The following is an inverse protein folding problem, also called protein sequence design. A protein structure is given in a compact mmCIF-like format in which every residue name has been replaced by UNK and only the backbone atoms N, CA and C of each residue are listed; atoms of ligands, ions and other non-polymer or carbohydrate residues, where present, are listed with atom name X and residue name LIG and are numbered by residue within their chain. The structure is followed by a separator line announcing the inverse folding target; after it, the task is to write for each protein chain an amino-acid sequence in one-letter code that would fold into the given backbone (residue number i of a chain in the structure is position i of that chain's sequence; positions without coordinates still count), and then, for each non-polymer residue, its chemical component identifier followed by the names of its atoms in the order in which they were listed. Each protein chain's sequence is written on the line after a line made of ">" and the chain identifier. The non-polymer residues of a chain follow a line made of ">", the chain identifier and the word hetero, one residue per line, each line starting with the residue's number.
data_IF_720876745170
#
_entry.id   IF_720876745170
#
_cell.length_a   1.000
_cell.length_b   1.000
_cell.length_c   1.000
_cell.angle_alpha   90.00
_cell.angle_beta   90.00
_cell.angle_gamma   90.00
#
_symmetry.space_group_name_H-M   'P 1'
#
loop_
_entity.id
_entity.type
_entity.pdbx_description
1 polymer ?
#
# COMPACT_ATOMS: atom_id res chain seq x y z
N UNK A 1 17.74 -23.62 55.93
CA UNK A 1 16.20 -23.90 55.69
C UNK A 1 15.58 -22.68 55.73
N UNK A 2 14.77 -22.16 54.61
CA UNK A 2 13.91 -23.38 53.92
C UNK A 2 13.69 -22.96 52.22
N UNK A 3 13.50 -24.45 51.61
CA UNK A 3 12.66 -24.28 50.06
C UNK A 3 11.52 -23.74 49.99
N UNK A 4 11.07 -23.08 49.06
CA UNK A 4 9.75 -23.11 48.61
C UNK A 4 9.89 -22.37 47.30
N UNK A 5 10.10 -23.55 46.39
CA UNK A 5 9.20 -24.26 45.42
C UNK A 5 8.79 -23.66 44.19
N UNK A 6 9.00 -23.89 42.87
CA UNK A 6 8.09 -23.57 41.76
C UNK A 6 6.52 -23.78 41.65
N UNK A 7 6.21 -22.87 41.04
CA UNK A 7 4.99 -23.58 40.48
C UNK A 7 5.02 -22.63 38.71
N UNK A 8 5.22 -23.72 37.87
CA UNK A 8 4.84 -24.07 36.40
C UNK A 8 3.95 -24.13 35.82
N UNK A 9 2.66 -23.17 35.46
CA UNK A 9 1.45 -23.46 34.60
C UNK A 9 2.03 -23.27 33.18
N UNK A 10 0.74 -23.88 32.97
CA UNK A 10 0.91 -25.33 31.27
C UNK A 10 0.19 -24.44 30.26
N UNK A 11 0.68 -24.90 28.71
CA UNK A 11 0.30 -25.23 27.68
C UNK A 11 -1.23 -25.99 27.57
N UNK A 12 -2.00 -25.15 27.34
CA UNK A 12 -3.12 -25.47 26.74
C UNK A 12 -3.78 -25.01 25.58
N UNK A 13 -3.46 -25.86 24.57
CA UNK A 13 -3.98 -25.91 23.63
C UNK A 13 -5.41 -26.21 23.10
N UNK A 14 -6.18 -25.46 22.68
CA UNK A 14 -7.74 -25.40 22.22
C UNK A 14 -8.19 -24.85 20.70
N UNK A 15 -8.04 -26.18 20.59
CA UNK A 15 -8.10 -26.43 18.62
C UNK A 15 -9.80 -26.05 18.62
N UNK A 16 -10.29 -24.81 18.25
CA UNK A 16 -11.67 -24.20 18.05
C UNK A 16 -11.54 -24.31 16.23
N UNK A 17 -12.14 -25.63 15.88
CA UNK A 17 -13.29 -25.88 14.61
C UNK A 17 -14.59 -25.76 14.91
N UNK A 18 -15.03 -24.42 13.89
CA UNK A 18 -16.77 -24.78 13.79
C UNK A 18 -16.47 -23.55 12.86
N UNK A 19 -16.64 -24.08 11.22
CA UNK A 19 -18.02 -24.27 10.47
C UNK A 19 -19.18 -23.00 10.56
N UNK A 20 -19.33 -22.60 9.09
CA UNK A 20 -20.54 -22.44 8.40
C UNK A 20 -20.05 -20.71 7.90
N UNK A 21 -19.58 -20.66 6.46
CA UNK A 21 -20.61 -20.80 5.29
C UNK A 21 -22.04 -19.94 5.21
N UNK A 22 -21.19 -18.38 5.43
CA UNK A 22 -22.74 -17.97 5.38
C UNK A 22 -23.03 -17.34 3.50
N UNK A 23 -24.05 -18.48 3.14
CA UNK A 23 -24.78 -18.29 1.66
C UNK A 23 -26.01 -17.24 1.94
N UNK A 24 -26.37 -16.39 0.41
CA UNK A 24 -27.03 -15.76 0.59
C UNK A 24 -28.32 -16.93 0.29
N UNK A 25 -29.21 -16.26 1.50
CA UNK A 25 -30.85 -16.38 1.92
C UNK A 25 -31.63 -16.63 0.43
N UNK A 26 -32.10 -17.76 0.00
CA UNK A 26 -33.19 -17.62 -0.89
C UNK A 26 -34.56 -17.71 -0.52
N UNK A 27 -34.99 -16.73 -0.24
CA UNK A 27 -36.84 -16.45 0.31
C UNK A 27 -37.38 -17.10 -0.59
N UNK A 28 -37.96 -18.60 0.40
CA UNK A 28 -38.98 -19.73 -0.24
C UNK A 28 -40.30 -18.68 -0.20
N UNK A 29 -40.41 -18.97 -1.50
CA UNK A 29 -42.18 -18.45 -1.97
C UNK A 29 -42.72 -19.81 -1.89
N UNK A 30 -43.96 -19.47 -0.85
CA UNK A 30 -44.89 -20.33 -0.27
C UNK A 30 -45.75 -21.13 -1.38
N UNK A 31 -45.85 -22.13 -1.70
CA UNK A 31 -46.68 -22.92 -2.76
C UNK A 31 -48.32 -22.30 -1.85
N UNK A 32 -49.43 -21.97 -3.39
CA UNK A 32 -51.08 -21.68 -3.36
C UNK A 32 -51.25 -22.72 -4.48
N UNK A 33 -51.63 -23.74 -4.06
CA UNK A 33 -52.44 -24.77 -4.95
C UNK A 33 -53.49 -24.52 -5.40
N UNK A 34 -53.90 -23.94 -6.62
CA UNK A 34 -55.28 -23.92 -6.97
C UNK A 34 -56.05 -24.91 -7.62
N UNK A 35 -56.50 -25.78 -7.79
CA UNK A 35 -57.36 -26.96 -8.37
C UNK A 35 -58.07 -25.92 -9.79
N UNK A 36 -57.81 -26.41 -10.74
CA UNK A 36 -58.50 -26.07 -12.08
C UNK A 36 -58.35 -27.17 -13.20
N UNK A 37 -59.82 -27.38 -13.74
CA UNK A 37 -60.06 -28.64 -14.22
C UNK A 37 -59.35 -28.48 -15.29
N UNK A 38 -58.68 -30.29 -16.12
CA UNK A 38 -58.56 -30.20 -17.50
C UNK A 38 -59.96 -30.51 -17.98
N UNK A 39 -59.63 -29.39 -19.17
CA UNK A 39 -60.65 -29.05 -20.24
C UNK A 39 -59.82 -29.33 -21.76
N UNK A 40 -59.76 -30.08 -22.40
CA UNK A 40 -59.16 -30.01 -23.56
C UNK A 40 -59.23 -28.79 -24.55
N UNK A 41 -57.94 -28.16 -24.97
CA UNK A 41 -58.23 -27.23 -26.11
C UNK A 41 -56.57 -27.94 -26.51
N UNK A 42 -56.42 -28.13 -27.85
CA UNK A 42 -55.49 -28.29 -28.72
C UNK A 42 -54.58 -26.97 -28.61
N UNK A 43 -53.34 -27.09 -28.07
CA UNK A 43 -52.11 -26.64 -28.23
C UNK A 43 -51.70 -26.39 -29.60
N UNK A 44 -51.60 -24.89 -30.42
CA UNK A 44 -50.74 -24.77 -31.07
C UNK A 44 -49.34 -25.13 -30.79
N UNK A 45 -48.87 -25.64 -31.58
CA UNK A 45 -47.27 -26.52 -31.29
C UNK A 45 -46.39 -25.11 -31.26
N UNK A 46 -45.44 -25.12 -29.50
CA UNK A 46 -44.99 -23.91 -29.08
C UNK A 46 -42.95 -24.25 -29.49
N UNK A 47 -42.71 -24.72 -30.57
CA UNK A 47 -41.68 -25.04 -30.63
C UNK A 47 -40.82 -24.29 -31.51
N UNK A 48 -41.42 -22.32 -31.54
CA UNK A 48 -40.81 -21.46 -32.73
C UNK A 48 -40.02 -20.62 -31.85
N UNK A 49 -40.37 -20.44 -30.43
CA UNK A 49 -40.01 -18.99 -29.65
C UNK A 49 -38.45 -19.29 -29.48
N UNK A 50 -37.88 -20.73 -29.21
CA UNK A 50 -36.36 -20.66 -28.91
C UNK A 50 -35.50 -20.23 -30.23
N UNK A 51 -36.03 -20.37 -31.39
CA UNK A 51 -34.72 -19.92 -32.25
C UNK A 51 -34.58 -18.82 -32.27
N UNK A 52 -35.62 -17.57 -32.46
CA UNK A 52 -35.60 -16.52 -32.46
C UNK A 52 -34.68 -15.74 -31.89
N UNK A 53 -33.99 -15.98 -30.94
CA UNK A 53 -33.55 -15.89 -29.22
C UNK A 53 -31.71 -15.85 -29.47
N UNK A 54 -31.40 -16.98 -30.87
CA UNK A 54 -29.95 -17.31 -31.17
C UNK A 54 -29.36 -16.36 -32.19
N UNK A 55 -30.60 -16.04 -33.14
CA UNK A 55 -30.31 -15.37 -33.88
C UNK A 55 -29.90 -13.64 -33.68
N UNK A 56 -30.58 -13.17 -32.62
CA UNK A 56 -29.97 -11.66 -31.92
C UNK A 56 -28.65 -11.59 -30.98
N UNK A 57 -28.37 -12.85 -31.04
CA UNK A 57 -26.91 -13.13 -30.20
C UNK A 57 -25.39 -12.52 -31.54
N UNK A 58 -25.47 -13.12 -32.26
CA UNK A 58 -24.69 -12.49 -33.78
C UNK A 58 -24.65 -10.72 -33.42
N UNK A 59 -24.27 -10.45 -32.27
CA UNK A 59 -23.73 -8.90 -32.13
C UNK A 59 -22.40 -9.30 -32.76
N UNK A 60 -22.21 -8.74 -33.65
CA UNK A 60 -21.03 -8.07 -34.28
C UNK A 60 -20.05 -7.87 -33.63
N UNK A 61 -19.06 -8.77 -33.88
CA UNK A 61 -17.48 -9.36 -32.97
C UNK A 61 -17.14 -8.07 -34.26
N UNK A 62 -17.23 -6.60 -34.06
CA UNK A 62 -16.47 -5.82 -34.85
C UNK A 62 -14.71 -6.11 -34.54
N UNK A 63 -14.18 -6.29 -35.64
CA UNK A 63 -12.35 -6.33 -35.14
C UNK A 63 -12.35 -4.48 -35.46
N UNK A 64 -11.15 -4.33 -34.18
CA UNK A 64 -10.60 -3.16 -34.00
C UNK A 64 -9.61 -2.87 -34.85
N UNK A 65 -9.88 -1.69 -35.80
CA UNK A 65 -8.99 -1.40 -36.91
C UNK A 65 -7.22 -0.92 -36.44
N UNK A 66 -6.47 -1.22 -37.09
CA UNK A 66 -5.06 -1.12 -36.77
C UNK A 66 -4.73 0.12 -36.97
N UNK A 67 -5.89 1.13 -37.98
CA UNK A 67 -5.30 2.75 -37.59
C UNK A 67 -6.24 2.97 -36.17
N UNK A 68 -7.14 2.57 -35.87
CA UNK A 68 -7.68 3.09 -34.20
C UNK A 68 -6.40 2.88 -33.37
N UNK A 69 -6.27 1.47 -32.88
CA UNK A 69 -5.13 1.65 -32.17
C UNK A 69 -3.99 2.48 -32.22
N UNK A 70 -3.66 2.77 -33.31
CA UNK A 70 -2.27 3.56 -34.03
C UNK A 70 -2.76 5.05 -33.47
N UNK A 71 -3.42 5.48 -33.95
CA UNK A 71 -3.85 7.26 -33.11
C UNK A 71 -3.80 6.77 -31.39
N UNK A 72 -4.57 6.09 -30.97
CA UNK A 72 -4.15 5.58 -29.32
C UNK A 72 -3.35 5.69 -28.68
N UNK A 73 -2.47 4.87 -29.64
CA UNK A 73 -0.88 4.93 -28.60
C UNK A 73 -0.43 6.17 -28.40
N UNK A 74 -0.55 6.72 -29.78
CA UNK A 74 -0.22 8.52 -30.87
C UNK A 74 -0.09 9.17 -29.82
N UNK A 75 -1.19 9.64 -29.15
CA UNK A 75 -2.10 10.05 -28.32
C UNK A 75 -1.54 10.39 -27.00
N UNK A 76 -1.38 8.45 -26.80
CA UNK A 76 -1.00 8.65 -25.20
C UNK A 76 0.77 9.03 -25.25
N UNK A 77 1.33 8.50 -26.45
CA UNK A 77 2.84 8.61 -26.35
C UNK A 77 2.90 10.23 -25.98
N UNK A 78 2.68 11.06 -26.88
CA UNK A 78 2.63 12.20 -26.74
C UNK A 78 2.01 13.10 -25.03
N UNK A 79 1.12 12.86 -24.90
CA UNK A 79 0.21 13.10 -23.26
C UNK A 79 1.44 12.75 -21.95
N UNK A 80 1.96 11.03 -22.25
CA UNK A 80 2.55 10.88 -21.43
C UNK A 80 4.23 11.19 -21.28
N UNK A 81 4.71 11.80 -22.50
CA UNK A 81 6.09 12.44 -23.01
C UNK A 81 5.98 14.22 -22.01
N UNK A 82 4.58 14.60 -22.18
CA UNK A 82 4.46 15.95 -21.37
C UNK A 82 4.82 15.65 -20.63
N UNK A 83 3.66 14.97 -19.49
CA UNK A 83 3.52 15.14 -17.99
C UNK A 83 4.80 14.04 -17.52
N UNK A 84 6.02 13.40 -18.32
CA UNK A 84 7.31 12.95 -17.56
C UNK A 84 8.04 14.50 -17.35
N UNK A 85 8.26 15.07 -18.57
CA UNK A 85 9.36 16.55 -18.36
C UNK A 85 8.58 17.15 -16.81
N UNK A 86 7.17 17.61 -16.70
CA UNK A 86 6.44 18.35 -15.93
C UNK A 86 7.02 17.64 -14.66
N UNK A 87 6.87 16.00 -14.28
CA UNK A 87 7.05 15.90 -12.90
C UNK A 87 8.62 15.51 -12.45
N UNK A 88 9.77 15.64 -13.12
CA UNK A 88 11.32 16.01 -12.69
C UNK A 88 10.76 17.34 -11.53
N UNK A 89 10.96 18.08 -11.53
CA UNK A 89 11.03 19.41 -10.72
C UNK A 89 10.74 19.24 -9.43
N UNK A 90 9.17 18.14 -9.80
CA UNK A 90 8.17 18.09 -8.29
C UNK A 90 8.95 17.08 -8.15
N UNK A 91 9.54 15.68 -8.29
CA UNK A 91 9.94 14.61 -7.26
C UNK A 91 11.58 15.61 -7.04
N UNK A 92 12.25 16.52 -7.16
CA UNK A 92 13.49 17.17 -6.64
C UNK A 92 12.88 17.93 -5.54
N UNK A 93 11.29 18.50 -5.69
CA UNK A 93 11.34 19.25 -4.04
C UNK A 93 10.58 18.43 -3.19
N UNK A 94 10.03 17.18 -3.66
CA UNK A 94 9.46 16.05 -2.57
C UNK A 94 10.31 15.69 -1.84
N UNK A 95 11.92 15.29 -2.93
CA UNK A 95 13.22 14.93 -2.30
C UNK A 95 13.52 15.80 -1.04
N UNK A 96 13.50 16.57 -1.39
CA UNK A 96 14.56 17.82 -0.21
C UNK A 96 13.39 18.05 0.81
N UNK A 97 11.58 18.28 0.27
CA UNK A 97 11.29 18.13 1.78
C UNK A 97 10.49 17.32 3.07
N UNK A 98 10.74 16.24 1.69
CA UNK A 98 11.42 14.71 2.99
C UNK A 98 12.37 14.39 3.36
N UNK A 99 13.57 14.44 2.97
CA UNK A 99 14.95 14.49 3.51
C UNK A 99 14.25 15.77 4.62
N UNK A 100 14.28 16.95 4.59
CA UNK A 100 14.11 18.07 5.88
C UNK A 100 13.62 17.41 6.70
N UNK A 101 12.43 16.70 6.69
CA UNK A 101 11.10 15.99 7.49
C UNK A 101 11.70 14.92 8.18
N UNK A 102 12.71 14.18 7.80
CA UNK A 102 13.86 13.23 8.51
C UNK A 102 14.40 13.60 9.10
N UNK A 103 15.24 14.43 8.64
CA UNK A 103 16.32 14.84 9.49
C UNK A 103 15.96 15.83 10.90
N UNK A 104 14.47 16.60 10.67
CA UNK A 104 13.66 17.06 12.19
C UNK A 104 13.51 16.18 13.24
N UNK A 105 13.22 14.67 12.55
CA UNK A 105 12.95 13.46 13.08
C UNK A 105 14.35 12.86 13.93
N UNK A 106 15.19 12.52 13.16
CA UNK A 106 16.77 12.50 14.14
C UNK A 106 17.55 13.59 14.82
N UNK A 107 17.12 14.86 14.08
CA UNK A 107 17.32 15.64 15.09
C UNK A 107 16.54 15.83 16.68
N UNK A 108 15.52 15.70 16.91
CA UNK A 108 14.82 15.24 17.99
C UNK A 108 15.18 13.97 19.15
N UNK A 109 15.56 12.81 17.85
CA UNK A 109 16.39 11.83 18.89
C UNK A 109 17.23 12.28 18.99
N UNK A 110 18.44 12.57 18.28
CA UNK A 110 19.83 13.26 18.99
C UNK A 110 19.48 13.82 20.25
N UNK A 111 18.86 14.70 20.29
CA UNK A 111 18.48 15.68 21.56
C UNK A 111 17.79 14.48 22.77
N UNK A 112 17.11 13.82 22.24
CA UNK A 112 17.10 13.01 23.44
C UNK A 112 18.13 12.03 23.87
N UNK A 113 18.82 11.38 23.22
CA UNK A 113 20.30 10.94 22.96
C UNK A 113 21.50 11.65 23.91
N UNK A 114 21.71 13.02 23.61
CA UNK A 114 22.61 14.06 24.01
C UNK A 114 22.08 14.28 25.25
N UNK A 115 20.76 14.20 25.89
CA UNK A 115 20.49 14.86 26.90
C UNK A 115 20.44 13.63 28.53
N UNK A 116 20.18 12.31 27.48
CA UNK A 116 20.83 11.25 27.91
C UNK A 116 22.21 10.64 28.69
N UNK A 117 23.14 11.18 27.26
CA UNK A 117 24.59 11.43 27.38
C UNK A 117 25.01 12.34 26.65
N UNK A 118 25.90 13.55 28.06
CA UNK A 118 25.94 15.20 27.93
C UNK A 118 27.26 14.92 27.26
N UNK A 119 28.04 13.64 26.96
CA UNK A 119 29.20 13.99 26.13
C UNK A 119 29.41 13.01 25.23
N UNK A 120 28.74 12.24 24.45
CA UNK A 120 28.53 11.61 23.70
C UNK A 120 27.86 12.70 22.07
N UNK A 121 28.08 12.32 21.28
CA UNK A 121 27.56 12.48 20.21
C UNK A 121 26.98 11.39 19.24
N UNK A 122 26.13 10.88 18.97
CA UNK A 122 25.57 9.56 18.41
C UNK A 122 26.15 8.89 17.17
N UNK A 123 25.80 8.10 16.08
CA UNK A 123 26.17 7.95 15.14
C UNK A 123 24.42 8.02 14.99
N UNK A 124 23.73 7.73 13.37
CA UNK A 124 22.74 7.26 13.10
C UNK A 124 22.08 5.45 13.62
N UNK A 125 22.94 4.84 13.43
CA UNK A 125 23.40 3.37 13.51
C UNK A 125 22.91 3.37 15.45
N UNK A 126 23.68 4.44 15.67
CA UNK A 126 23.75 4.39 17.53
C UNK A 126 22.21 4.62 18.25
N UNK A 127 21.78 5.44 17.16
CA UNK A 127 20.49 5.64 17.64
C UNK A 127 19.13 4.28 17.86
N UNK A 128 19.69 3.92 16.61
CA UNK A 128 18.88 2.76 16.21
C UNK A 128 19.00 1.66 16.96
N UNK A 129 20.16 1.35 17.38
CA UNK A 129 20.45 -0.19 18.13
C UNK A 129 20.28 0.44 20.22
N UNK A 130 19.88 1.78 20.12
CA UNK A 130 19.86 2.37 21.71
C UNK A 130 18.26 2.67 21.50
N UNK A 131 17.57 2.39 20.38
CA UNK A 131 16.29 2.46 20.75
C UNK A 131 15.76 3.92 21.11
N UNK A 132 16.73 4.74 20.35
CA UNK A 132 16.04 6.32 20.24
C UNK A 132 15.52 6.38 19.30
N UNK A 133 15.64 5.67 18.23
CA UNK A 133 14.45 5.56 16.95
C UNK A 133 14.42 4.64 16.52
N UNK A 134 13.05 4.76 16.17
CA UNK A 134 12.61 3.29 15.54
C UNK A 134 13.16 3.11 14.26
N UNK A 135 13.42 1.93 13.87
CA UNK A 135 13.77 0.94 13.09
C UNK A 135 13.29 1.24 11.61
N UNK A 136 11.69 1.72 12.00
CA UNK A 136 10.48 1.86 11.24
C UNK A 136 11.18 2.97 10.18
N UNK A 137 11.48 4.24 11.06
CA UNK A 137 11.52 5.77 10.38
C UNK A 137 13.33 5.62 9.55
N UNK A 138 13.24 5.77 8.55
CA UNK A 138 14.23 6.31 7.67
C UNK A 138 15.36 6.74 8.18
N UNK A 139 16.47 6.34 8.42
CA UNK A 139 18.10 6.76 8.72
C UNK A 139 18.75 6.84 7.41
N UNK A 140 18.47 7.33 6.16
CA UNK A 140 18.49 7.63 5.24
C UNK A 140 18.36 9.02 4.89
N UNK A 141 18.81 9.63 3.44
CA UNK A 141 17.96 10.86 3.15
C UNK A 141 17.47 10.40 1.92
N UNK A 142 16.63 10.98 0.94
CA UNK A 142 16.03 11.05 -0.33
C UNK A 142 16.92 10.44 -1.06
N UNK A 143 18.58 10.26 -1.56
CA UNK A 143 19.20 9.53 -2.33
C UNK A 143 19.88 8.53 -1.56
N UNK A 144 19.72 8.15 -0.85
CA UNK A 144 19.94 6.89 0.06
C UNK A 144 21.33 6.69 0.67
N UNK A 145 22.01 8.33 1.20
CA UNK A 145 23.08 8.39 1.34
C UNK A 145 22.36 8.83 3.19
N UNK A 146 23.48 8.15 4.67
CA UNK A 146 23.05 8.20 5.57
C UNK A 146 23.02 9.72 5.91
N UNK A 147 22.66 10.42 7.11
CA UNK A 147 22.67 11.59 7.51
C UNK A 147 24.12 11.90 8.20
N UNK A 148 25.08 12.72 8.30
CA UNK A 148 25.48 13.25 9.06
C UNK A 148 25.40 14.12 10.68
N UNK A 149 25.38 13.80 11.57
CA UNK A 149 25.49 14.29 13.00
C UNK A 149 26.45 14.94 13.50
N UNK A 150 26.51 16.47 13.47
CA UNK A 150 27.47 17.20 14.23
C UNK A 150 26.24 17.81 16.01
N UNK A 151 27.67 17.55 16.74
CA UNK A 151 27.58 18.01 18.03
C UNK A 151 28.07 18.83 18.70
N UNK A 152 28.10 20.09 18.01
CA UNK A 152 29.27 21.46 18.30
C UNK A 152 28.83 21.89 19.61
N UNK A 153 29.70 22.34 20.35
CA UNK A 153 29.31 23.24 21.72
C UNK A 153 27.28 23.52 22.29
N UNK A 154 27.23 22.30 21.96
CA UNK A 154 25.58 21.98 22.42
C UNK A 154 24.52 22.65 21.28
N UNK A 155 25.11 22.67 20.26
CA UNK A 155 24.54 22.66 19.25
C UNK A 155 24.35 21.04 18.56
N UNK A 156 23.07 20.60 18.15
CA UNK A 156 22.77 19.86 16.85
C UNK A 156 22.52 20.31 16.09
N UNK A 157 23.12 19.34 14.55
CA UNK A 157 22.97 19.71 13.60
C UNK A 157 23.13 18.02 12.94
N UNK A 158 22.24 18.02 11.87
CA UNK A 158 22.22 16.95 11.11
C UNK A 158 22.01 17.08 9.93
N UNK A 159 23.15 17.20 8.82
CA UNK A 159 23.23 16.98 7.65
C UNK A 159 22.98 16.27 6.52
N UNK A 160 22.12 16.22 5.42
CA UNK A 160 22.53 15.33 4.70
C UNK A 160 22.91 16.03 3.32
N UNK A 161 24.26 14.92 2.44
CA UNK A 161 24.80 14.96 1.47
C UNK A 161 24.20 15.62 0.14
N UNK A 162 22.64 15.61 0.07
CA UNK A 162 22.10 16.32 -0.69
C UNK A 162 22.15 15.10 -2.56
N UNK A 163 21.76 16.21 -3.30
CA UNK A 163 21.80 15.73 -5.00
C UNK A 163 23.04 14.79 -5.05
N UNK A 164 24.07 15.50 -4.81
CA UNK A 164 25.68 15.36 -5.46
C UNK A 164 26.06 14.29 -4.42
N UNK A 165 25.80 13.30 -3.43
CA UNK A 165 26.89 13.10 -2.80
C UNK A 165 27.46 13.13 -1.86
N UNK A 166 27.89 14.12 -1.75
CA UNK A 166 29.15 14.65 -1.36
C UNK A 166 28.89 15.90 0.30
N UNK A 167 29.43 15.67 1.08
CA UNK A 167 29.33 16.34 2.13
C UNK A 167 30.44 17.70 2.10
N UNK A 168 30.13 18.58 2.58
CA UNK A 168 30.45 20.23 2.72
C UNK A 168 30.50 20.94 1.28
N UNK A 169 29.23 20.75 0.88
CA UNK A 169 29.11 21.32 -0.72
C UNK A 169 27.53 22.28 -0.63
N UNK A 170 27.46 23.29 -1.69
CA UNK A 170 26.26 24.18 -1.83
C UNK A 170 24.98 23.74 -1.33
N UNK A 171 24.58 22.28 -1.51
CA UNK A 171 23.57 21.49 -1.92
C UNK A 171 23.24 20.72 -0.30
N UNK A 172 23.86 21.01 0.77
CA UNK A 172 24.05 20.36 2.27
C UNK A 172 22.46 20.99 2.27
N UNK A 173 21.85 20.05 3.13
CA UNK A 173 20.40 20.49 3.85
C UNK A 173 20.04 20.32 5.26
#
# INVERSE_FOLDING_TARGET
>A
MGATSLHSLPWIFRRGSRSSFCGPERLARKGRQHSMKRTGGSMPNTTETRQQQRLARRRHQEGMTLIEIMIVITIFAMIAGGVAVALLPQLEKARIKTTKTDAQGLRSAVMLYVADNPRGCPTVEDLVSERYLDGSRRTADAWDTPFQITCEDGEIAVFSAGPDLEFNTEDDL
#
